data_IF_625925586730
#
_entry.id   IF_625925586730
#
_cell.length_a   1.000
_cell.length_b   1.000
_cell.length_c   1.000
_cell.angle_alpha   90.00
_cell.angle_beta   90.00
_cell.angle_gamma   90.00
#
_symmetry.space_group_name_H-M   'P 1'
#
loop_
_entity.id
_entity.type
_entity.pdbx_description
1 polymer ?
#
# COMPACT_ATOMS: atom_id res chain seq x y z
N UNK A 1 -7.86 35.45 23.14
CA UNK A 1 -7.98 34.45 24.65
C UNK A 1 -8.99 33.44 24.16
N UNK A 2 -9.49 33.00 23.52
CA UNK A 2 -10.81 32.20 22.93
C UNK A 2 -11.34 31.86 24.42
N UNK A 3 -12.24 32.19 24.80
CA UNK A 3 -12.90 32.03 26.37
C UNK A 3 -12.67 30.38 26.54
N UNK A 4 -12.88 30.12 27.64
CA UNK A 4 -12.08 28.68 28.56
C UNK A 4 -13.39 28.26 28.88
N UNK A 5 -14.88 28.79 28.60
CA UNK A 5 -15.81 28.23 28.70
C UNK A 5 -16.39 27.66 27.01
N UNK A 6 -15.83 28.40 25.93
CA UNK A 6 -16.06 27.49 24.98
C UNK A 6 -15.48 26.16 24.98
N UNK A 7 -14.37 25.97 25.13
CA UNK A 7 -13.72 24.70 25.51
C UNK A 7 -14.49 23.37 26.10
N UNK A 8 -14.52 24.10 27.16
CA UNK A 8 -15.34 23.47 28.07
C UNK A 8 -16.78 22.79 27.81
N UNK A 9 -17.57 23.76 27.25
CA UNK A 9 -18.93 23.52 26.10
C UNK A 9 -18.49 22.47 25.13
N UNK A 10 -17.78 23.14 24.15
CA UNK A 10 -17.36 21.84 23.37
C UNK A 10 -17.01 20.50 23.41
N UNK A 11 -16.31 20.66 25.02
CA UNK A 11 -16.02 18.98 25.31
C UNK A 11 -17.00 18.36 25.56
N UNK A 12 -17.94 19.38 26.84
CA UNK A 12 -19.31 18.90 27.10
C UNK A 12 -20.17 17.98 26.08
N UNK A 13 -20.61 18.86 24.71
CA UNK A 13 -21.08 18.62 23.62
C UNK A 13 -20.69 17.20 23.31
N UNK A 14 -19.48 17.08 23.01
CA UNK A 14 -18.33 16.33 22.62
C UNK A 14 -18.68 14.78 23.56
N UNK A 15 -18.35 14.77 25.00
CA UNK A 15 -18.89 13.73 25.77
C UNK A 15 -20.47 13.66 25.76
N UNK A 16 -21.34 14.24 25.25
CA UNK A 16 -22.92 14.18 25.60
C UNK A 16 -23.17 13.40 23.94
N UNK A 17 -22.26 13.87 22.79
CA UNK A 17 -22.91 13.07 21.56
C UNK A 17 -22.10 11.84 21.85
N UNK A 18 -20.81 11.61 22.30
CA UNK A 18 -20.19 9.73 22.72
C UNK A 18 -21.43 9.07 23.61
N UNK A 19 -21.76 9.82 24.34
CA UNK A 19 -22.50 8.96 25.46
C UNK A 19 -24.15 8.90 24.59
N UNK A 20 -24.52 9.64 23.89
CA UNK A 20 -25.78 9.21 23.21
C UNK A 20 -25.29 8.13 21.85
N UNK A 21 -24.11 8.28 21.73
CA UNK A 21 -24.01 6.90 20.54
C UNK A 21 -23.86 5.94 21.25
N UNK A 22 -23.16 5.99 22.56
CA UNK A 22 -22.92 4.32 23.15
C UNK A 22 -24.29 4.29 23.84
N UNK A 23 -25.35 5.02 23.91
CA UNK A 23 -27.02 5.08 24.72
C UNK A 23 -27.59 4.35 23.43
N UNK A 24 -27.28 4.90 22.57
CA UNK A 24 -28.07 4.41 20.93
C UNK A 24 -27.64 3.35 20.54
N UNK A 25 -26.43 2.59 20.83
CA UNK A 25 -25.70 0.83 20.72
C UNK A 25 -26.30 0.39 21.77
N UNK A 26 -26.48 1.21 22.94
CA UNK A 26 -27.45 0.20 23.88
C UNK A 26 -28.73 -0.11 23.96
N UNK A 27 -29.45 1.05 23.63
CA UNK A 27 -30.88 0.34 22.90
C UNK A 27 -31.04 -0.20 22.26
N UNK A 28 -30.25 -0.35 20.37
CA UNK A 28 -30.12 -1.01 19.53
C UNK A 28 -29.55 -2.54 19.79
N UNK A 29 -28.84 -2.87 21.38
CA UNK A 29 -28.75 -3.89 21.51
C UNK A 29 -29.25 -4.48 22.51
N UNK A 30 -29.63 -4.34 23.56
CA UNK A 30 -30.66 -4.08 24.41
C UNK A 30 -32.21 -4.67 23.88
N UNK A 31 -32.67 -4.16 23.05
CA UNK A 31 -33.82 -4.52 22.39
C UNK A 31 -33.99 -5.60 21.80
N UNK A 32 -32.86 -6.93 21.55
CA UNK A 32 -33.01 -7.69 20.93
C UNK A 32 -32.83 -7.29 19.61
N UNK A 33 -32.54 -7.98 18.83
CA UNK A 33 -31.61 -7.75 17.00
C UNK A 33 -33.11 -7.13 16.87
N UNK A 34 -33.32 -5.51 16.46
CA UNK A 34 -34.15 -4.86 15.88
C UNK A 34 -34.27 -5.10 14.59
N UNK A 35 -33.43 -5.98 14.61
CA UNK A 35 -33.62 -6.68 12.84
C UNK A 35 -33.65 -8.50 13.72
N UNK A 36 -34.46 -8.45 14.42
CA UNK A 36 -35.03 -10.15 14.36
C UNK A 36 -35.76 -10.30 13.14
N UNK A 37 -35.09 -10.54 11.98
CA UNK A 37 -35.64 -11.08 10.63
C UNK A 37 -36.62 -11.93 11.15
N UNK A 38 -37.90 -12.26 10.36
CA UNK A 38 -38.37 -13.63 10.57
C UNK A 38 -37.49 -14.66 10.13
N UNK A 39 -38.00 -16.08 11.00
CA UNK A 39 -37.30 -16.91 11.03
C UNK A 39 -37.11 -17.53 9.25
N UNK A 40 -37.69 -16.91 8.39
CA UNK A 40 -37.91 -17.24 7.21
C UNK A 40 -37.23 -16.50 6.13
N UNK A 41 -37.03 -15.09 6.61
CA UNK A 41 -36.72 -14.31 6.13
C UNK A 41 -35.29 -14.01 5.94
N UNK A 42 -35.12 -15.04 4.60
CA UNK A 42 -33.56 -14.57 3.75
C UNK A 42 -33.48 -13.54 3.06
N UNK A 43 -32.89 -12.00 3.91
CA UNK A 43 -32.20 -11.21 3.06
C UNK A 43 -31.28 -11.29 1.81
N UNK A 44 -31.51 -10.93 0.34
CA UNK A 44 -31.17 -11.29 -0.54
C UNK A 44 -29.87 -9.98 -0.36
N UNK A 45 -28.79 -11.11 0.37
CA UNK A 45 -27.59 -9.69 1.02
C UNK A 45 -27.08 -9.98 -0.65
N UNK A 46 -27.43 -9.08 -1.64
CA UNK A 46 -26.53 -8.75 -3.00
C UNK A 46 -25.61 -7.74 -2.37
N UNK A 47 -24.43 -7.60 -3.01
CA UNK A 47 -23.64 -6.56 -2.64
C UNK A 47 -24.26 -5.34 -3.04
N UNK A 48 -24.57 -4.27 -2.48
CA UNK A 48 -25.36 -2.91 -2.47
C UNK A 48 -24.15 -1.86 -1.91
N UNK A 49 -24.12 -0.94 -3.05
CA UNK A 49 -23.21 0.18 -2.80
C UNK A 49 -24.57 1.09 -1.99
N UNK A 50 -24.13 1.53 -0.63
CA UNK A 50 -24.61 2.67 -0.23
C UNK A 50 -23.58 4.09 -0.92
N UNK A 51 -24.67 5.06 -1.51
CA UNK A 51 -24.37 6.42 -2.26
C UNK A 51 -23.60 7.20 -0.66
N UNK A 52 -22.76 7.76 -1.04
CA UNK A 52 -22.08 8.29 0.52
C UNK A 52 -23.06 9.64 0.35
N UNK A 53 -23.33 10.42 -0.60
CA UNK A 53 -24.01 11.59 -0.64
C UNK A 53 -25.24 11.85 -0.05
N UNK A 54 -25.79 10.63 0.41
CA UNK A 54 -27.30 10.15 0.92
C UNK A 54 -27.36 10.06 2.10
N UNK A 55 -25.72 9.82 3.12
CA UNK A 55 -25.55 10.05 4.10
C UNK A 55 -24.72 11.06 4.76
N UNK A 56 -23.69 11.55 3.88
CA UNK A 56 -22.92 13.27 4.65
C UNK A 56 -23.81 14.09 4.71
N UNK A 57 -25.01 14.50 4.79
CA UNK A 57 -26.04 15.60 5.07
C UNK A 57 -25.89 15.30 6.21
N UNK A 58 -26.44 14.01 6.47
CA UNK A 58 -26.23 13.43 8.14
C UNK A 58 -25.71 13.66 9.11
N UNK A 59 -24.12 13.52 8.73
CA UNK A 59 -23.14 13.24 9.39
C UNK A 59 -22.53 15.15 10.09
N UNK A 60 -23.13 16.34 9.34
CA UNK A 60 -23.02 17.48 9.33
C UNK A 60 -21.42 17.99 9.54
N UNK A 61 -20.90 17.30 8.88
CA UNK A 61 -19.06 17.57 8.31
C UNK A 61 -18.13 16.89 9.03
N UNK A 62 -18.80 15.71 9.90
CA UNK A 62 -18.07 14.75 10.82
C UNK A 62 -17.79 13.57 9.69
N UNK A 63 -17.32 13.31 8.66
CA UNK A 63 -17.88 12.46 7.51
C UNK A 63 -16.35 11.78 7.60
N UNK A 64 -15.15 12.09 7.95
CA UNK A 64 -14.15 11.65 8.52
C UNK A 64 -13.95 10.78 9.75
N UNK A 65 -14.48 11.42 10.50
CA UNK A 65 -14.81 10.88 11.91
C UNK A 65 -15.66 9.68 11.69
N UNK A 66 -16.95 9.63 11.27
CA UNK A 66 -17.17 8.87 11.16
C UNK A 66 -17.17 7.52 10.31
N UNK A 67 -16.10 7.30 9.51
CA UNK A 67 -15.69 6.72 8.35
C UNK A 67 -14.57 6.16 9.63
N UNK A 68 -13.88 6.85 10.15
CA UNK A 68 -12.57 6.12 11.29
C UNK A 68 -13.49 5.22 12.61
N UNK A 69 -14.35 5.80 12.93
CA UNK A 69 -15.57 5.06 13.80
C UNK A 69 -15.71 3.82 13.09
N UNK A 70 -16.49 3.40 12.03
CA UNK A 70 -17.07 2.68 11.55
C UNK A 70 -16.07 1.72 10.98
N UNK A 71 -15.33 2.34 10.72
CA UNK A 71 -13.94 1.31 10.72
C UNK A 71 -13.40 0.14 11.83
N UNK A 72 -13.08 1.02 12.93
CA UNK A 72 -12.78 0.38 13.76
C UNK A 72 -14.39 -0.42 14.35
N UNK A 73 -15.45 -0.53 14.15
CA UNK A 73 -16.44 -0.85 14.21
C UNK A 73 -16.08 -2.36 13.59
N UNK A 74 -15.85 -2.13 12.67
CA UNK A 74 -15.89 -2.81 11.54
C UNK A 74 -14.62 -3.85 11.30
N UNK A 75 -13.55 -3.85 12.22
CA UNK A 75 -12.26 -4.75 12.36
C UNK A 75 -12.90 -4.93 13.81
N UNK A 76 -13.36 -4.77 14.74
CA UNK A 76 -13.70 -5.12 16.31
C UNK A 76 -14.89 -6.07 15.94
N UNK A 77 -15.75 -5.97 15.22
CA UNK A 77 -17.14 -7.32 14.90
C UNK A 77 -16.56 -7.87 14.06
N UNK A 78 -16.40 -7.65 13.13
CA UNK A 78 -16.20 -8.70 12.14
C UNK A 78 -14.68 -9.78 12.21
N UNK A 79 -14.41 -10.83 11.86
CA UNK A 79 -13.72 -11.73 11.78
C UNK A 79 -12.63 -11.22 10.82
N UNK A 80 -11.18 -11.14 11.09
CA UNK A 80 -10.31 -11.43 9.70
C UNK A 80 -10.20 -12.63 8.72
N UNK A 81 -11.04 -13.49 8.79
CA UNK A 81 -11.84 -13.86 7.70
C UNK A 81 -12.81 -13.97 7.81
N UNK A 82 -13.26 -14.16 6.45
CA UNK A 82 -14.94 -13.88 6.19
C UNK A 82 -15.33 -14.83 5.61
N UNK A 83 -16.25 -15.56 6.50
CA UNK A 83 -16.39 -17.25 6.15
C UNK A 83 -17.89 -17.10 5.21
N UNK A 84 -18.78 -16.10 6.17
CA UNK A 84 -19.97 -16.35 5.30
C UNK A 84 -20.29 -15.14 4.71
N UNK A 85 -21.35 -15.07 3.07
CA UNK A 85 -21.43 -14.35 2.06
C UNK A 85 -22.19 -12.91 2.82
N UNK A 86 -22.78 -12.97 4.06
CA UNK A 86 -23.59 -11.97 5.08
C UNK A 86 -22.28 -11.11 5.21
N UNK A 87 -21.37 -11.87 5.74
CA UNK A 87 -20.11 -10.86 6.57
C UNK A 87 -19.65 -10.13 5.01
N UNK A 88 -19.64 -10.98 3.97
CA UNK A 88 -18.66 -10.52 3.30
C UNK A 88 -19.20 -9.51 2.60
N UNK A 89 -20.50 -9.54 2.20
CA UNK A 89 -21.12 -8.48 1.47
C UNK A 89 -21.11 -6.81 2.14
N UNK A 90 -21.57 -7.55 3.90
CA UNK A 90 -21.18 -6.22 4.67
C UNK A 90 -20.48 -5.60 4.34
N UNK A 91 -19.29 -6.13 4.43
CA UNK A 91 -17.81 -5.51 4.62
C UNK A 91 -17.27 -5.16 3.16
N UNK A 92 -17.98 -5.39 2.08
CA UNK A 92 -17.91 -4.72 0.81
C UNK A 92 -18.32 -3.42 0.84
N UNK A 93 -19.97 -3.79 1.45
CA UNK A 93 -20.82 -2.08 1.02
C UNK A 93 -19.89 -1.66 2.01
N UNK A 94 -19.86 -1.51 3.22
CA UNK A 94 -18.97 -0.98 4.30
C UNK A 94 -17.84 0.20 3.81
N UNK A 95 -16.88 -0.61 3.05
CA UNK A 95 -15.56 0.03 2.58
C UNK A 95 -15.61 0.87 1.64
N UNK A 96 -16.79 0.12 0.87
CA UNK A 96 -16.73 1.54 0.23
C UNK A 96 -17.56 3.00 0.35
N UNK A 97 -18.32 2.62 1.31
CA UNK A 97 -19.23 3.83 1.73
C UNK A 97 -18.35 4.84 2.78
N UNK A 98 -17.18 3.84 3.07
CA UNK A 98 -15.98 4.37 4.23
C UNK A 98 -14.76 5.30 3.27
N UNK A 99 -14.76 4.84 1.82
CA UNK A 99 -13.79 5.57 1.13
C UNK A 99 -14.44 6.28 0.38
N UNK A 100 -15.91 6.34 0.37
CA UNK A 100 -16.76 7.70 -0.22
C UNK A 100 -16.91 8.53 1.49
N UNK A 101 -17.21 8.49 2.24
CA UNK A 101 -17.27 9.20 3.40
C UNK A 101 -15.66 10.21 3.70
N UNK A 102 -14.46 9.18 3.58
CA UNK A 102 -13.24 9.90 3.66
C UNK A 102 -12.12 9.17 2.61
N UNK A 103 -12.53 9.96 1.50
CA UNK A 103 -11.32 9.42 0.18
C UNK A 103 -9.91 9.59 0.87
N UNK A 104 -9.58 9.89 1.86
CA UNK A 104 -8.08 10.63 2.46
C UNK A 104 -7.43 9.58 3.54
N UNK A 105 -8.82 8.24 3.75
CA UNK A 105 -8.19 7.32 5.02
C UNK A 105 -7.37 6.16 4.31
N UNK A 106 -6.71 6.67 4.22
CA UNK A 106 -5.26 5.24 3.59
C UNK A 106 -5.46 4.08 3.54
N UNK A 107 -5.34 3.64 5.53
CA UNK A 107 -5.91 2.67 5.97
C UNK A 107 -6.70 1.83 5.27
N UNK A 108 -8.17 2.67 4.68
CA UNK A 108 -9.09 1.56 4.65
C UNK A 108 -8.77 0.85 2.86
N UNK A 109 -8.09 1.63 2.33
CA UNK A 109 -7.68 0.98 0.62
C UNK A 109 -6.79 0.08 0.58
N UNK A 110 -5.93 0.03 2.23
CA UNK A 110 -4.59 -0.62 1.92
C UNK A 110 -5.07 -2.37 2.79
N UNK A 111 -5.59 -1.79 4.02
CA UNK A 111 -6.01 -3.38 4.72
C UNK A 111 -7.41 -3.96 4.42
N UNK A 112 -8.59 -2.64 3.70
CA UNK A 112 -9.66 -3.23 3.49
C UNK A 112 -9.49 -3.72 2.15
N UNK A 113 -9.02 -3.70 1.59
CA UNK A 113 -8.80 -4.67 0.39
C UNK A 113 -7.55 -5.68 0.44
N UNK A 114 -6.26 -5.96 1.26
CA UNK A 114 -5.62 -6.78 1.84
C UNK A 114 -6.86 -7.82 2.70
N UNK A 115 -8.07 -7.18 3.42
CA UNK A 115 -9.13 -8.25 3.96
C UNK A 115 -9.93 -8.89 2.90
N UNK A 116 -10.25 -8.02 1.83
CA UNK A 116 -10.49 -8.98 0.44
C UNK A 116 -9.97 -10.05 -0.11
N UNK A 117 -8.95 -9.89 -0.35
CA UNK A 117 -7.79 -10.63 -0.89
C UNK A 117 -7.26 -11.95 -0.48
N UNK A 118 -7.37 -11.97 0.94
CA UNK A 118 -7.07 -12.80 2.05
C UNK A 118 -7.94 -13.74 2.32
N UNK A 119 -9.04 -13.19 3.23
CA UNK A 119 -10.41 -13.08 3.83
C UNK A 119 -11.15 -14.20 3.35
N UNK A 120 -10.74 -15.02 2.18
CA UNK A 120 -11.71 -15.57 1.35
C UNK A 120 -10.32 -16.73 0.22
N UNK A 121 -9.11 -16.65 0.56
CA UNK A 121 -8.45 -17.25 0.14
C UNK A 121 -8.91 -18.98 0.06
N UNK A 122 -8.26 -19.61 -1.00
CA UNK A 122 -8.52 -21.39 -0.99
C UNK A 122 -10.24 -21.16 -0.93
N UNK A 123 -10.86 -20.47 -1.22
CA UNK A 123 -12.27 -20.52 -1.46
C UNK A 123 -12.46 -20.80 -2.77
N UNK A 124 -14.06 -21.21 -3.21
CA UNK A 124 -14.63 -21.19 -4.63
C UNK A 124 -14.74 -19.52 -5.24
N UNK A 125 -14.87 -18.48 -3.99
CA UNK A 125 -15.04 -17.40 -4.04
C UNK A 125 -13.98 -16.33 -4.26
N UNK A 126 -12.62 -16.80 -3.96
CA UNK A 126 -11.33 -16.10 -3.98
C UNK A 126 -11.23 -15.37 -5.27
N UNK A 127 -11.74 -15.48 -6.68
CA UNK A 127 -11.57 -14.25 -7.60
C UNK A 127 -12.18 -13.62 -7.39
N UNK A 128 -13.67 -13.74 -6.97
CA UNK A 128 -14.56 -12.13 -6.74
C UNK A 128 -13.88 -11.94 -5.54
N UNK A 129 -13.45 -12.24 -4.65
CA UNK A 129 -12.71 -11.27 -3.89
C UNK A 129 -11.41 -10.72 -3.60
N UNK A 130 -10.78 -11.45 -4.89
CA UNK A 130 -9.52 -10.59 -5.40
C UNK A 130 -9.70 -9.54 -6.37
N UNK A 131 -10.80 -9.74 -6.87
CA UNK A 131 -11.86 -8.46 -8.28
C UNK A 131 -12.29 -7.21 -7.23
N UNK A 132 -13.10 -7.53 -6.22
CA UNK A 132 -13.29 -6.30 -5.13
C UNK A 132 -11.57 -6.32 -4.57
N UNK A 133 -10.73 -6.14 -3.79
CA UNK A 133 -9.72 -5.78 -3.37
C UNK A 133 -9.24 -5.27 -4.70
N UNK A 134 -9.20 -5.44 -5.79
CA UNK A 134 -8.42 -4.61 -7.29
C UNK A 134 -9.26 -3.32 -7.37
N UNK A 135 -10.67 -3.47 -7.08
CA UNK A 135 -11.53 -2.77 -7.59
C UNK A 135 -11.17 -1.61 -6.23
N UNK A 136 -10.98 -1.56 -5.01
CA UNK A 136 -10.89 -0.75 -3.87
C UNK A 136 -9.53 0.00 -4.36
N UNK A 137 -8.38 -0.73 -4.25
CA UNK A 137 -7.36 -0.39 -4.52
C UNK A 137 -7.30 0.65 -5.67
N UNK A 138 -7.76 0.44 -7.29
CA UNK A 138 -7.91 0.73 -8.31
C UNK A 138 -8.40 2.55 -7.71
N UNK A 139 -9.55 2.36 -6.84
CA UNK A 139 -10.26 3.79 -6.57
C UNK A 139 -9.31 4.33 -5.72
N UNK A 140 -8.88 4.05 -4.69
CA UNK A 140 -7.66 4.66 -4.08
C UNK A 140 -6.73 5.20 -4.65
N UNK A 141 -6.23 4.55 -5.87
CA UNK A 141 -5.41 4.78 -6.79
C UNK A 141 -5.47 6.28 -7.66
N UNK A 142 -6.63 5.63 -8.06
CA UNK A 142 -7.38 7.02 -8.97
C UNK A 142 -7.64 8.25 -8.08
N UNK A 143 -7.94 8.30 -7.05
CA UNK A 143 -7.97 9.32 -6.11
C UNK A 143 -7.14 10.05 -5.75
N UNK A 144 -6.10 9.06 -5.62
CA UNK A 144 -4.25 9.09 -5.59
C UNK A 144 -3.84 10.26 -6.80
N UNK A 145 -4.03 9.91 -7.94
CA UNK A 145 -3.40 10.46 -9.11
C UNK A 145 -3.93 11.70 -9.56
N UNK A 146 -5.18 12.13 -9.24
CA UNK A 146 -5.65 13.15 -9.20
C UNK A 146 -6.12 14.37 -8.56
N UNK A 147 -5.32 14.46 -7.41
CA UNK A 147 -4.96 15.64 -6.48
C UNK A 147 -3.86 16.04 -6.76
N UNK A 148 -4.07 17.62 -6.57
CA UNK A 148 -2.77 18.52 -6.44
C UNK A 148 -1.83 18.87 -5.11
N UNK A 149 -2.29 17.94 -4.39
CA UNK A 149 -1.44 18.00 -2.82
C UNK A 149 -0.31 17.62 -2.71
N UNK A 150 0.55 17.31 -2.20
CA UNK A 150 1.45 16.95 -1.48
C UNK A 150 1.68 15.74 -1.04
N UNK A 151 1.38 14.53 -1.37
CA UNK A 151 0.84 13.28 -0.75
C UNK A 151 2.30 12.49 0.15
N UNK A 152 3.27 13.16 0.12
CA UNK A 152 4.87 13.01 0.77
C UNK A 152 4.75 13.12 2.38
N UNK A 153 3.10 13.41 2.66
CA UNK A 153 3.37 13.31 4.14
C UNK A 153 2.87 11.68 5.25
N UNK A 154 2.24 11.14 3.79
CA UNK A 154 1.64 9.72 4.50
C UNK A 154 2.78 8.40 4.36
N UNK A 155 2.98 7.75 5.43
CA UNK A 155 4.24 6.57 5.37
C UNK A 155 3.85 5.72 4.69
N UNK A 156 2.85 5.45 4.29
CA UNK A 156 2.84 4.29 3.29
C UNK A 156 1.55 4.72 1.75
N UNK A 157 1.76 5.87 1.42
CA UNK A 157 1.44 5.86 -0.04
C UNK A 157 1.85 4.99 -0.99
N UNK A 158 2.88 4.63 -1.23
CA UNK A 158 3.30 3.05 -2.20
C UNK A 158 2.65 1.80 -1.89
N UNK A 159 1.69 1.72 -0.68
CA UNK A 159 1.01 0.25 -0.55
C UNK A 159 -0.14 0.23 -1.41
N UNK A 160 -0.51 1.09 -1.92
CA UNK A 160 -1.77 0.96 -2.96
C UNK A 160 -1.21 0.53 -4.20
N UNK A 161 -0.45 1.14 -4.68
CA UNK A 161 0.32 0.79 -6.14
C UNK A 161 1.39 -0.64 -6.17
N UNK A 162 1.60 -0.82 -4.77
CA UNK A 162 2.72 -2.07 -4.63
C UNK A 162 1.43 -3.42 -4.22
N UNK A 163 -0.02 -2.91 -3.81
CA UNK A 163 -0.98 -4.49 -3.68
C UNK A 163 -1.52 -4.53 -5.24
N UNK A 164 -1.99 -3.08 -6.24
CA UNK A 164 -2.44 -3.48 -7.50
C UNK A 164 -0.87 -4.07 -8.23
N UNK A 165 0.26 -3.88 -8.13
CA UNK A 165 1.27 -4.67 -9.08
C UNK A 165 1.43 -5.87 -8.25
N UNK A 166 0.98 -6.32 -6.82
CA UNK A 166 1.02 -7.73 -6.44
C UNK A 166 -0.33 -8.32 -7.01
N UNK A 167 -1.34 -7.96 -7.22
CA UNK A 167 -2.86 -8.49 -7.68
C UNK A 167 -2.40 -8.56 -9.15
N UNK A 168 -2.14 -7.90 -9.68
CA UNK A 168 -1.24 -7.98 -11.29
C UNK A 168 -0.09 -9.17 -11.67
N UNK A 169 0.51 -9.35 -10.91
CA UNK A 169 1.33 -9.83 -10.85
C UNK A 169 1.49 -11.44 -10.67
N UNK A 170 0.97 -11.70 -9.22
CA UNK A 170 0.88 -12.69 -8.87
C UNK A 170 -0.85 -13.54 -8.83
N UNK A 171 -1.93 -12.74 -8.80
CA UNK A 171 -3.09 -13.12 -8.33
C UNK A 171 -3.64 -13.53 -10.11
N UNK A 172 -3.51 -12.40 -10.97
CA UNK A 172 -3.91 -12.32 -11.97
C UNK A 172 -2.79 -12.75 -13.16
N UNK A 173 -1.66 -13.06 -12.86
CA UNK A 173 -0.59 -13.30 -14.10
C UNK A 173 0.00 -12.56 -15.00
N UNK A 174 -0.98 -11.18 -14.69
CA UNK A 174 -0.74 -10.36 -16.22
C UNK A 174 0.64 -9.20 -15.66
N UNK A 175 2.08 -9.66 -15.71
CA UNK A 175 2.99 -8.46 -15.75
C UNK A 175 2.95 -7.45 -15.62
N UNK A 176 2.59 -7.30 -17.74
CA UNK A 176 2.61 -6.20 -18.20
C UNK A 176 1.97 -4.99 -17.58
N UNK A 177 0.81 -5.69 -16.78
CA UNK A 177 -0.17 -4.35 -16.27
C UNK A 177 0.59 -4.68 -14.66
N UNK A 178 1.02 -4.89 -14.40
CA UNK A 178 1.78 -5.31 -12.74
C UNK A 178 2.88 -3.92 -12.70
N UNK A 179 3.74 -3.73 -14.36
CA UNK A 179 4.64 -3.02 -14.38
C UNK A 179 4.88 -1.80 -14.46
N UNK A 180 4.14 -1.01 -14.32
CA UNK A 180 3.87 0.37 -14.11
C UNK A 180 3.59 0.50 -12.86
N UNK A 181 2.97 -0.28 -12.01
CA UNK A 181 3.05 0.09 -10.70
C UNK A 181 4.45 0.08 -9.93
N UNK A 182 4.66 -0.89 -9.99
CA UNK A 182 6.41 -1.22 -9.62
C UNK A 182 7.49 -0.50 -9.84
N UNK A 183 7.48 0.79 -11.21
CA UNK A 183 7.85 1.49 -12.02
C UNK A 183 7.60 2.80 -11.49
N UNK A 184 5.90 3.10 -11.18
CA UNK A 184 5.99 4.44 -10.30
C UNK A 184 6.62 4.46 -8.77
N UNK A 185 6.70 3.25 -7.63
CA UNK A 185 6.84 3.15 -6.58
C UNK A 185 8.55 3.51 -6.87
N UNK A 186 9.37 2.72 -7.60
CA UNK A 186 10.71 2.94 -7.59
C UNK A 186 11.32 4.24 -7.91
N UNK A 187 10.48 4.92 -8.65
CA UNK A 187 10.58 6.33 -9.44
C UNK A 187 10.20 7.44 -8.55
N UNK A 188 9.35 7.52 -8.06
CA UNK A 188 8.49 8.29 -7.54
C UNK A 188 8.16 8.08 -5.74
N UNK A 189 8.57 7.31 -5.50
CA UNK A 189 8.38 7.53 -3.75
C UNK A 189 9.77 7.11 -2.94
N UNK A 190 10.17 8.56 -2.48
CA UNK A 190 10.93 8.76 -1.76
C UNK A 190 11.13 7.84 -0.58
N UNK A 191 12.66 6.81 -0.62
CA UNK A 191 12.43 5.94 0.68
C UNK A 191 12.01 4.53 0.66
N UNK A 192 11.11 4.29 -1.05
CA UNK A 192 10.39 3.09 -1.42
C UNK A 192 11.43 1.85 -0.89
N UNK A 193 11.06 0.97 -0.16
CA UNK A 193 11.84 -0.45 -0.09
C UNK A 193 12.87 -0.41 -2.01
N UNK A 194 14.43 -0.68 -1.95
CA UNK A 194 14.89 -1.43 -2.96
C UNK A 194 14.27 -2.23 -3.66
N UNK A 195 13.60 -3.55 -3.23
CA UNK A 195 13.06 -4.48 -3.69
C UNK A 195 12.30 -4.15 -4.82
N UNK A 196 11.39 -2.69 -4.57
CA UNK A 196 10.34 -2.85 -5.82
C UNK A 196 11.07 -2.46 -7.29
N UNK A 197 12.27 -2.48 -6.97
CA UNK A 197 13.21 -1.68 -8.37
C UNK A 197 14.24 -3.48 -8.96
N UNK A 198 14.27 -3.86 -8.10
CA UNK A 198 14.48 -5.42 -8.43
C UNK A 198 13.23 -6.33 -8.95
N UNK A 199 11.84 -6.17 -8.50
CA UNK A 199 10.76 -6.41 -9.18
C UNK A 199 10.15 -5.97 -10.46
N UNK A 200 10.63 -5.00 -10.76
CA UNK A 200 10.47 -4.04 -12.12
C UNK A 200 11.30 -4.24 -13.13
N UNK A 201 12.63 -4.74 -12.46
CA UNK A 201 13.30 -5.18 -13.57
C UNK A 201 13.23 -6.80 -13.86
N UNK A 202 12.37 -7.47 -13.14
CA UNK A 202 12.21 -8.81 -13.09
C UNK A 202 11.23 -8.54 -14.22
N UNK A 203 10.15 -7.92 -14.03
CA UNK A 203 9.19 -7.71 -14.95
C UNK A 203 9.62 -7.93 -16.18
N UNK A 204 10.19 -6.84 -16.47
CA UNK A 204 11.11 -6.40 -17.60
C UNK A 204 11.64 -7.72 -18.19
N UNK A 205 12.41 -8.63 -17.57
CA UNK A 205 12.92 -9.52 -18.16
C UNK A 205 12.61 -10.55 -18.23
N UNK A 206 11.60 -10.78 -17.75
CA UNK A 206 10.07 -11.82 -18.37
C UNK A 206 9.46 -11.37 -19.06
N UNK A 207 9.46 -10.35 -20.02
CA UNK A 207 8.61 -9.78 -20.90
C UNK A 207 9.48 -9.38 -22.15
N UNK A 208 10.79 -9.94 -21.63
CA UNK A 208 12.19 -9.91 -22.99
C UNK A 208 12.29 -8.07 -23.25
N UNK A 209 11.90 -7.52 -22.36
CA UNK A 209 12.22 -5.91 -22.77
C UNK A 209 13.17 -5.47 -21.81
N UNK A 210 14.65 -5.96 -22.66
CA UNK A 210 15.92 -5.70 -22.25
C UNK A 210 16.65 -4.30 -21.87
N UNK A 211 16.33 -3.86 -23.51
CA UNK A 211 16.61 -2.24 -23.37
C UNK A 211 15.96 -1.14 -22.29
N UNK A 212 14.51 -1.35 -22.39
CA UNK A 212 13.43 -0.67 -21.47
C UNK A 212 13.85 -1.04 -19.73
N UNK A 213 14.46 -2.48 -19.70
CA UNK A 213 14.55 -2.62 -18.20
C UNK A 213 16.64 -1.81 -17.98
N UNK A 214 17.13 -1.59 -18.91
CA UNK A 214 18.28 -1.41 -18.28
C UNK A 214 18.12 0.81 -18.33
N UNK A 215 16.97 0.99 -19.42
CA UNK A 215 17.23 2.72 -19.11
C UNK A 215 16.47 2.97 -17.98
N UNK A 216 15.45 1.74 -17.73
CA UNK A 216 14.67 2.00 -15.83
C UNK A 216 16.10 2.17 -14.81
N UNK A 217 16.50 1.08 -15.32
CA UNK A 217 17.66 0.62 -13.60
C UNK A 217 19.00 1.52 -13.29
N UNK A 218 19.20 2.14 -14.71
CA UNK A 218 20.22 3.63 -14.90
C UNK A 218 19.27 5.11 -14.43
N UNK A 219 17.90 5.25 -14.67
CA UNK A 219 17.42 6.05 -13.80
C UNK A 219 16.93 6.24 -12.56
N UNK A 220 16.96 4.78 -12.17
CA UNK A 220 16.49 4.87 -10.59
C UNK A 220 17.55 5.05 -9.69
N UNK A 221 18.55 4.23 -10.22
CA UNK A 221 19.80 4.14 -9.77
C UNK A 221 20.89 5.52 -10.37
N UNK A 222 20.47 6.34 -11.04
CA UNK A 222 21.00 7.42 -11.09
C UNK A 222 20.06 8.95 -10.18
N UNK A 223 19.17 8.27 -9.87
CA UNK A 223 18.12 9.33 -8.92
C UNK A 223 18.87 9.13 -7.74
N UNK A 224 18.71 7.69 -7.76
CA UNK A 224 19.03 7.26 -5.91
C UNK A 224 20.53 8.02 -5.32
N UNK A 225 21.70 8.13 -6.25
CA UNK A 225 22.91 8.29 -6.64
C UNK A 225 22.81 9.57 -5.87
N UNK A 226 21.84 10.57 -6.31
CA UNK A 226 21.78 11.74 -6.46
C UNK A 226 21.22 12.55 -5.39
N UNK A 227 20.35 11.73 -4.52
CA UNK A 227 19.50 11.77 -3.39
C UNK A 227 20.63 11.85 -2.09
N UNK A 228 20.83 10.26 -2.13
CA UNK A 228 22.13 9.99 -1.37
C UNK A 228 23.47 11.11 -1.09
N UNK A 229 23.63 11.48 -1.57
CA UNK A 229 25.53 12.17 -1.83
C UNK A 229 24.99 13.86 -1.85
N UNK A 230 23.64 14.28 -2.70
CA UNK A 230 23.12 15.41 -1.74
C UNK A 230 22.74 15.69 -0.60
N UNK A 231 22.53 14.61 -0.11
CA UNK A 231 21.77 14.32 1.70
C UNK A 231 23.49 14.43 2.38
N UNK A 232 24.42 14.21 2.16
CA UNK A 232 25.70 13.80 2.63
C UNK A 232 26.42 15.12 2.44
N UNK A 233 26.14 15.54 1.26
CA UNK A 233 27.16 16.52 1.10
C UNK A 233 26.72 18.34 0.14
N UNK A 234 25.70 18.34 1.11
CA UNK A 234 24.74 19.60 0.57
C UNK A 234 25.34 20.80 0.19
N UNK A 235 26.76 21.35 0.53
CA UNK A 235 27.27 22.33 0.83
C UNK A 235 28.87 22.03 0.23
N UNK A 236 29.46 21.18 -0.32
CA UNK A 236 30.33 20.64 -1.07
C UNK A 236 30.16 20.96 -2.55
N UNK A 237 30.64 21.67 -3.43
CA UNK A 237 30.15 22.40 -4.80
C UNK A 237 31.32 20.89 -5.60
N UNK A 238 32.77 20.56 -4.88
CA UNK A 238 33.58 19.67 -5.41
C UNK A 238 32.88 18.31 -5.90
N UNK A 239 32.05 17.64 -4.63
CA UNK A 239 31.07 16.50 -4.90
C UNK A 239 30.50 16.51 -5.51
N UNK A 240 29.66 17.79 -5.69
CA UNK A 240 28.46 18.35 -6.73
C UNK A 240 28.91 18.28 -8.12
N UNK A 241 30.16 18.73 -8.61
CA UNK A 241 30.83 18.32 -9.66
C UNK A 241 31.34 17.25 -10.38
N UNK A 242 31.75 16.52 -9.53
CA UNK A 242 31.96 14.60 -9.29
C UNK A 242 30.70 13.91 -9.79
N UNK A 243 29.58 14.55 -8.83
CA UNK A 243 28.33 13.70 -9.37
C UNK A 243 28.10 14.34 -10.91
N UNK A 244 27.99 15.78 -11.37
CA UNK A 244 27.74 16.05 -12.45
C UNK A 244 28.79 15.59 -13.63
N UNK A 245 29.59 15.08 -13.15
CA UNK A 245 30.75 14.07 -14.26
C UNK A 245 29.70 12.76 -14.43
N UNK A 246 30.11 11.89 -13.11
CA UNK A 246 29.35 10.62 -12.95
C UNK A 246 27.77 10.72 -13.63
N UNK A 247 27.21 11.79 -13.46
CA UNK A 247 25.84 11.96 -14.73
C UNK A 247 26.09 11.34 -15.71
N UNK A 248 26.94 12.56 -16.35
CA UNK A 248 27.28 12.61 -17.87
C UNK A 248 27.53 11.13 -18.34
N UNK A 249 28.61 10.31 -17.94
CA UNK A 249 29.19 8.86 -17.84
C UNK A 249 27.62 7.83 -17.87
N UNK A 250 27.12 8.51 -16.47
CA UNK A 250 26.06 7.56 -16.85
C UNK A 250 25.15 7.38 -18.09
N UNK A 251 24.85 8.74 -18.73
CA UNK A 251 24.14 8.79 -19.87
C UNK A 251 24.48 8.52 -21.01
N UNK A 252 25.64 8.06 -20.62
CA UNK A 252 27.01 7.75 -21.65
C UNK A 252 26.78 6.20 -22.06
N UNK A 253 25.59 5.18 -21.74
CA UNK A 253 25.94 4.14 -21.80
C UNK A 253 26.99 3.32 -21.40
N UNK A 254 27.59 3.21 -19.99
CA UNK A 254 28.44 2.53 -19.54
C UNK A 254 28.40 1.65 -18.53
N UNK A 255 26.91 1.22 -17.97
CA UNK A 255 26.48 0.05 -17.43
C UNK A 255 26.61 -1.47 -18.75
N UNK A 256 26.95 -2.12 -17.96
CA UNK A 256 26.95 -3.59 -18.95
C UNK A 256 25.55 -3.98 -18.16
N UNK A 257 24.93 -5.01 -19.25
CA UNK A 257 23.92 -5.66 -19.13
C UNK A 257 24.20 -7.08 -18.46
N UNK A 258 25.33 -7.27 -18.17
CA UNK A 258 25.87 -8.25 -17.22
C UNK A 258 25.96 -7.99 -15.81
N UNK A 259 26.65 -6.91 -15.43
CA UNK A 259 26.44 -6.21 -13.93
C UNK A 259 25.28 -5.97 -13.70
N UNK A 260 24.39 -5.60 -14.47
CA UNK A 260 22.75 -5.36 -14.23
C UNK A 260 22.42 -7.34 -13.92
N UNK A 261 22.56 -7.80 -14.67
CA UNK A 261 21.49 -9.32 -14.70
C UNK A 261 22.40 -10.07 -13.66
N UNK A 262 23.52 -9.60 -13.22
CA UNK A 262 24.00 -9.71 -11.46
C UNK A 262 23.87 -9.07 -10.33
N UNK A 263 23.47 -7.48 -10.42
CA UNK A 263 22.61 -7.87 -9.61
C UNK A 263 21.40 -7.93 -9.12
N UNK A 264 20.36 -8.15 -10.24
CA UNK A 264 18.91 -8.62 -10.04
C UNK A 264 19.29 -9.80 -9.69
N UNK A 265 20.40 -10.63 -10.07
CA UNK A 265 20.22 -12.05 -9.52
C UNK A 265 20.51 -12.00 -8.20
N UNK A 266 21.29 -11.49 -7.66
CA UNK A 266 21.47 -11.38 -6.14
C UNK A 266 20.77 -10.86 -5.27
N UNK A 267 20.29 -9.80 -5.70
CA UNK A 267 19.34 -9.05 -5.05
C UNK A 267 17.82 -10.01 -5.18
N UNK A 268 17.74 -10.92 -6.40
CA UNK A 268 16.43 -11.63 -6.61
C UNK A 268 16.39 -13.43 -5.54
N UNK A 269 17.89 -13.52 -5.64
CA UNK A 269 18.10 -14.76 -4.65
C UNK A 269 17.77 -14.63 -3.46
N UNK A 270 17.93 -13.43 -2.94
CA UNK A 270 17.61 -12.90 -1.18
C UNK A 270 16.28 -12.26 -0.90
N UNK A 271 15.49 -11.92 -2.19
CA UNK A 271 14.55 -11.82 -2.15
C UNK A 271 13.29 -13.12 -1.86
N UNK A 272 13.17 -13.70 -2.74
CA UNK A 272 12.84 -14.95 -3.24
C UNK A 272 12.51 -15.64 -1.92
N UNK A 273 13.48 -16.24 -1.18
CA UNK A 273 13.29 -16.83 0.13
C UNK A 273 12.62 -16.23 1.03
N UNK A 274 12.83 -14.54 1.16
CA UNK A 274 11.60 -13.99 2.25
C UNK A 274 10.30 -13.98 1.76
N UNK A 275 9.95 -13.64 0.52
CA UNK A 275 8.70 -13.65 -0.24
C UNK A 275 7.77 -15.04 -0.02
N UNK A 276 8.65 -16.45 -0.19
CA UNK A 276 8.35 -17.64 -0.39
C UNK A 276 7.65 -17.94 1.27
N UNK A 277 8.51 -17.21 2.28
CA UNK A 277 8.11 -17.43 3.63
C UNK A 277 7.04 -16.89 3.59
N UNK A 278 6.90 -15.18 3.67
CA UNK A 278 5.85 -14.31 3.92
C UNK A 278 4.61 -14.84 3.09
N UNK A 279 4.60 -15.13 2.04
CA UNK A 279 3.13 -16.43 1.56
C UNK A 279 2.83 -17.52 2.10
N UNK A 280 3.70 -18.10 2.45
CA UNK A 280 3.48 -19.64 3.00
C UNK A 280 2.90 -19.56 4.39
N UNK A 281 3.44 -18.95 5.23
CA UNK A 281 3.20 -18.70 6.21
C UNK A 281 2.58 -17.56 7.13
N UNK A 282 2.60 -16.34 6.49
CA UNK A 282 1.72 -14.73 6.88
C UNK A 282 1.46 -14.16 5.82
N UNK A 283 0.23 -15.00 4.83
CA UNK A 283 -0.18 -14.25 4.13
C UNK A 283 -1.36 -13.36 4.39
N UNK A 284 -1.77 -13.05 5.56
CA UNK A 284 -2.15 -12.09 6.01
C UNK A 284 -1.74 -10.75 6.66
N UNK A 285 -0.42 -10.93 6.63
CA UNK A 285 0.54 -9.72 6.79
C UNK A 285 0.67 -9.24 5.65
N UNK A 286 0.77 -7.74 5.63
CA UNK A 286 1.70 -6.99 4.70
C UNK A 286 3.26 -7.39 4.30
N UNK A 287 3.83 -7.57 3.62
CA UNK A 287 5.39 -7.15 3.68
C UNK A 287 6.05 -6.79 4.55
N UNK A 288 5.35 -5.64 4.84
CA UNK A 288 6.33 -4.91 5.36
C UNK A 288 6.21 -5.24 6.77
N UNK A 289 4.87 -5.30 7.60
CA UNK A 289 4.84 -5.58 8.51
C UNK A 289 5.18 -7.37 9.03
N UNK A 290 5.34 -8.26 8.15
CA UNK A 290 5.89 -9.28 8.10
C UNK A 290 7.84 -9.17 8.24
N UNK A 291 8.14 -7.93 7.74
CA UNK A 291 9.32 -7.52 7.85
C UNK A 291 10.21 -7.02 8.66
N UNK A 292 8.59 -6.64 9.63
CA UNK A 292 8.83 -5.77 11.19
C UNK A 292 8.90 -6.87 12.33
N UNK A 293 7.89 -7.22 11.86
CA UNK A 293 7.55 -8.68 13.21
C UNK A 293 8.37 -9.94 12.80
N UNK A 294 9.15 -10.15 12.31
CA UNK A 294 10.10 -11.20 11.56
C UNK A 294 11.38 -10.70 11.45
N UNK A 295 12.02 -9.98 12.12
CA UNK A 295 13.25 -9.17 11.95
C UNK A 295 14.49 -10.46 11.81
N UNK A 296 14.20 -11.87 12.38
CA UNK A 296 15.01 -13.14 12.62
C UNK A 296 14.72 -13.70 10.95
N UNK A 297 13.98 -13.56 10.67
CA UNK A 297 13.70 -14.14 8.84
C UNK A 297 14.93 -13.21 8.05
N UNK A 298 14.59 -12.34 8.17
CA UNK A 298 15.36 -10.45 8.05
C UNK A 298 16.72 -10.49 8.25
N UNK A 299 17.92 -11.38 9.18
CA UNK A 299 18.60 -11.09 9.60
C UNK A 299 19.85 -10.44 9.28
N UNK A 300 19.91 -10.33 7.63
CA UNK A 300 21.16 -10.59 6.76
C UNK A 300 20.69 -9.51 6.43
N UNK A 301 21.49 -8.11 6.39
CA UNK A 301 22.19 -6.88 5.33
C UNK A 301 21.13 -7.16 4.44
N UNK A 302 20.12 -6.00 4.12
CA UNK A 302 19.29 -5.92 3.05
C UNK A 302 19.73 -6.11 1.71
N UNK A 303 18.85 -6.86 0.80
CA UNK A 303 19.06 -6.32 -0.59
C UNK A 303 19.15 -4.94 -1.15
N UNK A 304 18.49 -4.16 -0.05
CA UNK A 304 19.30 -3.03 -0.23
C UNK A 304 20.72 -2.19 0.30
N UNK A 305 21.21 -3.47 0.94
CA UNK A 305 22.63 -3.41 1.37
C UNK A 305 23.42 -3.81 0.15
N UNK A 306 22.81 -4.39 -1.05
CA UNK A 306 23.16 -4.13 -1.97
C UNK A 306 23.44 -3.48 -2.37
N UNK A 307 24.04 -2.40 -2.33
CA UNK A 307 24.46 -1.28 -2.91
C UNK A 307 24.68 -1.61 -4.76
N UNK A 308 23.87 -1.63 -5.66
CA UNK A 308 24.54 -1.75 -6.80
C UNK A 308 25.31 -0.80 -7.44
N UNK A 309 25.61 0.28 -6.38
CA UNK A 309 27.09 1.52 -6.71
C UNK A 309 28.49 -0.05 -6.15
N UNK A 310 28.34 -0.59 -5.02
CA UNK A 310 29.64 -1.52 -4.74
C UNK A 310 29.79 -2.79 -6.08
N UNK A 311 28.27 -3.23 -6.46
CA UNK A 311 28.37 -4.14 -7.53
C UNK A 311 29.19 -3.60 -9.30
N UNK A 312 28.14 -2.36 -9.12
CA UNK A 312 29.24 -1.89 -10.60
C UNK A 312 30.21 -0.91 -10.23
N UNK A 313 30.64 -0.57 -9.13
CA UNK A 313 32.16 0.47 -8.78
C UNK A 313 32.67 -0.17 -7.68
N UNK A 314 32.81 -1.25 -7.35
CA UNK A 314 34.11 -1.79 -6.43
C UNK A 314 34.82 -2.65 -7.58
N UNK A 315 35.98 -2.97 -6.82
CA UNK A 315 37.35 -2.24 -7.80
C UNK A 315 38.51 -3.51 -7.72
N UNK A 316 38.35 -3.87 -9.16
CA UNK A 316 39.57 -4.05 -9.81
C UNK A 316 40.57 -2.90 -9.47
N UNK A 317 40.93 -2.58 -8.49
CA UNK A 317 41.81 -1.40 -8.02
C UNK A 317 43.02 -1.18 -8.75
N UNK A 318 43.24 -1.00 -9.43
CA UNK A 318 44.12 -1.05 -10.59
C UNK A 318 44.01 0.52 -11.49
N UNK A 319 43.40 0.67 -11.93
CA UNK A 319 42.92 1.84 -13.22
C UNK A 319 42.03 3.24 -12.21
N UNK A 320 42.36 4.08 -12.00
CA UNK A 320 41.87 4.66 -12.09
C UNK A 320 43.23 6.08 -11.68
#
# INVERSE_FOLDING_TARGET
>A
MMNKWLKILGLGLLVLFCLNLIALQRIYFMAGDPFEYPADYKPKLMKVRLNAENVKPFLFGYSSLVADLLWIYTIVEMDLKLPSQKEYNLYYTLTHLFTDLDPYFEPLYIYGSSQFMFGRQGTSKQKEALDDSHEVLLKGWEFYLNRTEEWNHFHQYWMIPQLLGFNYYFEYNEKEKALPYYEYIANHVPHAPPLYRTFAGEIYKNLNQKDENMAFLESVLMKETLIEQLSLNRDNEEVKERIRRKMIYMQGGAVSQEAVDLYIQKAMEKSQSIFEIWRNQYPYLTIEDFVSLHPEVYNGKLASDVSMFEVLFHPDEESL
#
